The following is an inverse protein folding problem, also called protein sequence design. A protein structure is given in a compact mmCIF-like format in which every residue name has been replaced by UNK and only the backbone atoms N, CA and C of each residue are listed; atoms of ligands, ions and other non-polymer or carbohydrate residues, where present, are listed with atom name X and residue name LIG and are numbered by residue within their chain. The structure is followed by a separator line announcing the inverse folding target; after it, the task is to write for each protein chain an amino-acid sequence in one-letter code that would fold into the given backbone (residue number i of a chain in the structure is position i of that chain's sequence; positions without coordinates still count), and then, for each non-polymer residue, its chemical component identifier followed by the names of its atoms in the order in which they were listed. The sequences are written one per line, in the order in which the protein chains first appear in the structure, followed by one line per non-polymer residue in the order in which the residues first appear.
data_IF_061387517813
#
_entry.id   IF_061387517813
#
_cell.length_a   1.000
_cell.length_b   1.000
_cell.length_c   1.000
_cell.angle_alpha   90.00
_cell.angle_beta   90.00
_cell.angle_gamma   90.00
#
_symmetry.space_group_name_H-M   'P 1'
#
loop_
_entity.id
_entity.type
_entity.pdbx_description
1 polymer ?
#
# COMPACT_ATOMS: atom_id res chain seq x y z
N UNK A 1 -11.29 -14.42 -33.51
CA UNK A 1 -12.26 -13.49 -34.55
C UNK A 1 -13.30 -13.82 -33.69
N UNK A 2 -13.98 -12.76 -32.24
CA UNK A 2 -15.15 -12.42 -31.87
C UNK A 2 -14.77 -11.41 -31.25
N UNK A 3 -15.29 -9.84 -32.20
CA UNK A 3 -14.88 -9.02 -31.83
C UNK A 3 -16.76 -8.44 -31.29
N UNK A 4 -16.57 -8.13 -30.11
CA UNK A 4 -17.34 -7.40 -29.73
C UNK A 4 -17.65 -6.06 -28.80
N UNK A 5 -17.61 -5.17 -29.92
CA UNK A 5 -17.66 -4.18 -29.71
C UNK A 5 -19.29 -3.76 -30.11
N UNK A 6 -20.17 -4.01 -29.12
CA UNK A 6 -21.60 -3.93 -28.88
C UNK A 6 -21.85 -2.66 -28.02
N UNK A 7 -21.34 -1.36 -28.40
CA UNK A 7 -21.57 -0.14 -27.87
C UNK A 7 -23.17 0.02 -28.38
N UNK A 8 -24.16 0.42 -27.31
CA UNK A 8 -25.28 0.70 -26.85
C UNK A 8 -25.63 1.87 -28.13
N UNK A 9 -27.05 1.84 -28.61
CA UNK A 9 -27.25 2.87 -29.53
C UNK A 9 -26.96 4.29 -29.31
N UNK A 10 -26.54 5.13 -29.29
CA UNK A 10 -26.46 6.24 -29.22
C UNK A 10 -27.43 7.06 -28.94
N UNK A 11 -27.70 6.90 -27.52
CA UNK A 11 -29.42 7.90 -26.81
C UNK A 11 -29.43 9.41 -27.47
N UNK A 12 -30.49 9.56 -27.43
CA UNK A 12 -31.19 10.57 -28.12
C UNK A 12 -30.91 11.77 -26.99
N UNK A 13 -29.96 12.78 -27.99
CA UNK A 13 -29.14 13.98 -26.83
C UNK A 13 -27.52 14.21 -27.01
N UNK A 14 -26.81 13.44 -28.34
CA UNK A 14 -26.00 13.74 -28.59
C UNK A 14 -26.05 15.07 -29.64
N UNK A 15 -26.50 15.98 -29.36
CA UNK A 15 -27.18 17.47 -30.58
C UNK A 15 -25.62 17.83 -30.73
N UNK A 16 -25.60 18.14 -31.52
CA UNK A 16 -24.10 19.21 -32.16
C UNK A 16 -23.69 20.33 -31.16
N UNK A 17 -24.57 21.14 -30.16
CA UNK A 17 -24.69 21.85 -29.28
C UNK A 17 -23.85 21.13 -28.01
N UNK A 18 -24.05 20.25 -27.93
CA UNK A 18 -23.91 19.62 -26.91
C UNK A 18 -21.96 18.87 -26.43
N UNK A 19 -21.78 18.67 -28.30
CA UNK A 19 -20.32 18.43 -28.55
C UNK A 19 -19.62 19.63 -28.94
N UNK A 20 -20.07 20.77 -29.13
CA UNK A 20 -19.52 21.94 -29.22
C UNK A 20 -19.11 22.56 -28.06
N UNK A 21 -20.17 22.63 -26.94
CA UNK A 21 -19.72 22.79 -25.73
C UNK A 21 -18.84 22.08 -25.06
N UNK A 22 -18.70 20.33 -25.00
CA UNK A 22 -17.65 19.79 -24.69
C UNK A 22 -16.31 20.10 -25.35
N UNK A 23 -16.18 20.29 -26.18
CA UNK A 23 -14.93 20.97 -27.77
C UNK A 23 -14.71 22.23 -26.27
N UNK A 24 -15.54 22.89 -26.17
CA UNK A 24 -15.28 24.31 -25.68
C UNK A 24 -14.62 24.09 -24.26
N UNK A 25 -15.21 23.16 -23.46
CA UNK A 25 -14.83 23.01 -21.96
C UNK A 25 -13.46 22.33 -21.99
N UNK A 26 -12.97 21.48 -22.98
CA UNK A 26 -11.26 20.72 -22.83
C UNK A 26 -11.01 21.36 -23.51
N UNK A 27 -10.85 22.71 -24.58
CA UNK A 27 -10.35 23.69 -24.82
C UNK A 27 -9.76 24.69 -23.76
N UNK A 28 -10.41 24.88 -23.03
CA UNK A 28 -10.48 25.77 -21.25
C UNK A 28 -9.72 24.76 -20.21
N UNK A 29 -9.88 23.95 -20.40
CA UNK A 29 -9.37 23.37 -19.32
C UNK A 29 -7.68 23.28 -19.82
N UNK A 30 -7.24 22.80 -21.05
CA UNK A 30 -5.72 22.86 -21.72
C UNK A 30 -5.50 24.05 -21.54
N UNK A 31 -6.03 25.19 -21.69
CA UNK A 31 -5.72 26.33 -21.59
C UNK A 31 -5.33 27.14 -20.24
N UNK A 32 -5.81 26.07 -19.12
CA UNK A 32 -5.13 26.32 -17.61
C UNK A 32 -6.82 26.89 -17.40
N UNK A 33 -7.91 27.11 -17.67
CA UNK A 33 -9.03 27.99 -17.79
C UNK A 33 -10.19 27.05 -16.64
N UNK A 34 -9.51 26.00 -15.93
CA UNK A 34 -10.36 25.09 -14.87
C UNK A 34 -11.76 25.65 -14.64
N UNK A 35 -11.90 26.99 -14.06
CA UNK A 35 -13.38 27.24 -13.47
C UNK A 35 -14.55 27.80 -14.93
N UNK A 36 -13.31 28.27 -16.13
CA UNK A 36 -14.47 28.48 -17.34
C UNK A 36 -14.75 26.84 -17.92
N UNK A 37 -13.94 26.09 -18.02
CA UNK A 37 -14.22 24.45 -18.04
C UNK A 37 -15.29 24.01 -17.43
N UNK A 38 -15.02 24.36 -15.86
CA UNK A 38 -15.81 23.39 -14.84
C UNK A 38 -17.76 24.25 -15.12
N UNK A 39 -17.70 25.53 -15.71
CA UNK A 39 -18.75 26.34 -15.95
C UNK A 39 -19.81 25.57 -17.24
N UNK A 40 -18.34 25.25 -18.21
CA UNK A 40 -19.04 24.39 -19.37
C UNK A 40 -19.30 22.99 -19.22
N UNK A 41 -18.82 22.19 -18.73
CA UNK A 41 -19.01 20.92 -18.07
C UNK A 41 -20.49 20.98 -17.27
N UNK A 42 -20.69 21.86 -16.36
CA UNK A 42 -22.50 21.96 -15.80
C UNK A 42 -23.28 22.21 -16.81
N UNK A 43 -22.55 23.16 -17.85
CA UNK A 43 -23.93 22.81 -18.89
C UNK A 43 -24.28 21.78 -19.85
N UNK A 44 -23.06 20.99 -20.07
CA UNK A 44 -23.36 19.80 -20.79
C UNK A 44 -23.93 18.86 -19.39
N UNK A 45 -23.77 18.80 -18.40
CA UNK A 45 -24.43 17.99 -17.71
C UNK A 45 -26.07 18.53 -17.33
N UNK A 46 -26.12 19.54 -17.82
CA UNK A 46 -27.68 19.68 -18.01
C UNK A 46 -28.30 19.57 -18.74
N UNK A 47 -27.89 19.24 -20.13
CA UNK A 47 -27.89 18.55 -21.27
C UNK A 47 -27.78 17.15 -21.21
N UNK A 48 -27.78 16.83 -20.10
CA UNK A 48 -27.84 15.07 -20.06
C UNK A 48 -26.76 14.51 -20.33
N UNK A 49 -25.99 14.74 -20.21
CA UNK A 49 -24.06 14.22 -20.59
C UNK A 49 -24.00 13.30 -19.26
N UNK A 50 -23.90 12.16 -19.02
CA UNK A 50 -23.79 11.38 -17.07
C UNK A 50 -22.79 11.69 -16.88
N UNK A 51 -21.12 11.30 -18.03
CA UNK A 51 -20.11 12.29 -17.39
C UNK A 51 -19.49 13.59 -17.24
N UNK A 52 -20.58 14.40 -17.81
CA UNK A 52 -20.05 15.84 -17.59
C UNK A 52 -20.05 15.99 -15.99
N UNK A 53 -20.86 15.72 -15.32
CA UNK A 53 -20.64 16.03 -13.72
C UNK A 53 -19.29 15.65 -13.07
N UNK A 54 -19.11 14.27 -13.08
CA UNK A 54 -17.17 14.06 -12.88
C UNK A 54 -16.01 15.25 -13.51
N UNK A 55 -16.19 15.68 -14.96
CA UNK A 55 -15.33 16.56 -15.47
C UNK A 55 -15.74 17.89 -14.79
N UNK A 56 -17.03 18.08 -14.46
CA UNK A 56 -17.17 19.26 -13.59
C UNK A 56 -16.36 19.49 -12.65
N UNK A 57 -16.27 18.26 -11.54
CA UNK A 57 -16.01 18.26 -10.59
C UNK A 57 -14.21 18.31 -10.76
N UNK A 58 -13.65 17.56 -11.86
CA UNK A 58 -12.12 17.68 -11.98
C UNK A 58 -11.56 18.79 -12.04
N UNK A 59 -12.77 19.73 -12.82
CA UNK A 59 -11.96 20.88 -13.32
C UNK A 59 -11.63 22.03 -11.65
N UNK A 60 -13.12 21.78 -10.93
CA UNK A 60 -13.00 22.40 -9.78
C UNK A 60 -12.34 22.45 -9.00
N UNK A 61 -11.69 20.86 -9.19
CA UNK A 61 -10.57 20.73 -7.95
C UNK A 61 -8.99 21.04 -7.98
N UNK A 62 -8.97 21.55 -9.75
CA UNK A 62 -7.50 22.19 -10.21
C UNK A 62 -7.78 23.62 -9.94
N UNK A 63 -9.22 24.21 -10.02
CA UNK A 63 -9.55 25.28 -9.83
C UNK A 63 -9.17 25.85 -8.68
N UNK A 64 -8.65 25.15 -7.50
CA UNK A 64 -8.61 25.21 -6.27
C UNK A 64 -9.98 25.48 -5.48
N UNK A 65 -10.75 24.96 -5.72
CA UNK A 65 -12.31 24.48 -5.06
C UNK A 65 -12.56 23.07 -4.71
N UNK A 66 -11.57 21.94 -3.90
CA UNK A 66 -11.65 21.14 -3.96
C UNK A 66 -13.05 20.58 -2.96
N UNK A 67 -13.80 21.17 -2.21
CA UNK A 67 -14.94 21.13 -1.57
C UNK A 67 -16.08 20.87 -2.66
N UNK A 68 -15.99 22.11 -3.34
CA UNK A 68 -17.21 21.86 -4.27
C UNK A 68 -16.92 21.26 -5.04
N UNK A 69 -15.70 20.46 -5.78
CA UNK A 69 -15.40 19.21 -6.12
C UNK A 69 -16.15 18.20 -5.65
N UNK A 70 -15.75 17.59 -4.69
CA UNK A 70 -16.29 16.42 -3.76
C UNK A 70 -17.85 16.43 -3.47
N UNK A 71 -18.37 17.69 -3.25
CA UNK A 71 -19.83 17.72 -3.36
C UNK A 71 -20.57 16.68 -4.21
N UNK A 72 -20.12 17.54 -5.98
CA UNK A 72 -20.39 17.04 -7.06
C UNK A 72 -20.03 15.34 -7.03
N UNK A 73 -18.82 15.09 -6.57
CA UNK A 73 -18.48 13.84 -6.93
C UNK A 73 -19.46 12.99 -6.22
N UNK A 74 -19.50 13.86 -5.03
CA UNK A 74 -21.05 12.96 -3.95
C UNK A 74 -21.61 12.42 -4.41
N UNK A 75 -22.47 13.73 -4.82
CA UNK A 75 -24.06 13.88 -5.80
C UNK A 75 -24.11 13.06 -6.79
N UNK A 76 -23.04 12.38 -7.28
CA UNK A 76 -23.13 10.85 -7.91
C UNK A 76 -23.25 9.72 -7.84
N UNK A 77 -23.03 9.26 -6.29
CA UNK A 77 -23.40 8.04 -5.33
C UNK A 77 -24.58 7.79 -5.60
N UNK A 78 -24.86 6.73 -6.69
CA UNK A 78 -25.99 5.89 -7.12
C UNK A 78 -25.95 5.98 -8.78
N UNK A 79 -25.57 6.59 -9.02
CA UNK A 79 -25.87 7.15 -10.60
C UNK A 79 -24.29 6.66 -11.35
N UNK A 80 -22.97 6.53 -10.43
CA UNK A 80 -21.24 6.00 -10.69
C UNK A 80 -21.13 5.14 -9.81
N UNK A 81 -20.49 4.23 -10.29
CA UNK A 81 -20.05 2.75 -9.29
C UNK A 81 -19.48 3.67 -7.95
N UNK A 82 -19.52 3.48 -6.55
CA UNK A 82 -19.07 4.12 -5.46
C UNK A 82 -17.21 4.06 -5.63
N UNK A 83 -16.81 3.14 -5.84
CA UNK A 83 -15.44 3.03 -6.06
C UNK A 83 -14.71 4.35 -7.20
N UNK A 84 -15.40 4.65 -8.13
CA UNK A 84 -15.07 5.71 -9.17
C UNK A 84 -15.19 7.29 -7.88
N UNK A 85 -16.36 7.62 -7.46
CA UNK A 85 -16.51 8.51 -6.67
C UNK A 85 -15.13 8.53 -5.57
N UNK A 86 -14.89 7.78 -4.74
CA UNK A 86 -13.68 7.19 -3.63
C UNK A 86 -12.66 7.47 -3.93
N UNK A 87 -12.32 7.09 -5.14
CA UNK A 87 -11.08 7.43 -6.25
C UNK A 87 -10.56 8.36 -6.10
N UNK A 88 -11.87 8.98 -6.86
CA UNK A 88 -12.01 10.75 -7.04
C UNK A 88 -11.69 11.39 -5.58
N UNK A 89 -12.64 11.71 -4.61
CA UNK A 89 -11.93 12.46 -3.55
C UNK A 89 -10.86 11.68 -3.02
N UNK A 90 -10.59 10.79 -3.29
CA UNK A 90 -9.60 10.22 -2.24
C UNK A 90 -8.23 11.14 -2.96
N UNK A 91 -7.78 11.02 -4.08
CA UNK A 91 -7.15 11.58 -5.10
C UNK A 91 -6.93 13.36 -4.80
N UNK A 92 -7.89 14.10 -4.23
CA UNK A 92 -8.08 15.17 -3.60
C UNK A 92 -8.05 15.28 -2.36
N UNK A 93 -8.64 14.45 -1.72
CA UNK A 93 -7.69 14.60 0.27
C UNK A 93 -6.15 14.31 -0.03
N UNK A 94 -5.41 13.24 -0.77
CA UNK A 94 -4.36 13.12 -0.79
C UNK A 94 -3.68 14.44 -1.42
N UNK A 95 -3.70 14.93 -2.01
CA UNK A 95 -3.16 15.99 -3.02
C UNK A 95 -3.33 17.33 -1.84
N UNK A 96 -4.53 17.25 -1.22
CA UNK A 96 -4.37 18.40 0.13
C UNK A 96 -3.21 18.01 1.06
N UNK A 97 -3.36 16.88 1.84
CA UNK A 97 -2.58 16.31 2.76
C UNK A 97 -1.12 16.92 2.31
N UNK A 98 -0.60 15.97 1.22
CA UNK A 98 0.69 16.33 0.36
C UNK A 98 0.98 18.16 0.02
N UNK A 99 0.37 18.91 0.60
CA UNK A 99 0.41 20.58 0.34
C UNK A 99 0.35 21.16 2.04
N UNK A 100 0.19 20.04 2.91
CA UNK A 100 -0.17 20.49 4.58
C UNK A 100 -2.21 21.03 4.68
N UNK A 101 -2.66 20.71 3.93
CA UNK A 101 -3.77 21.14 4.21
C UNK A 101 -4.83 20.21 4.35
N UNK A 102 -3.74 19.85 5.69
CA UNK A 102 -5.14 18.68 6.27
C UNK A 102 -6.53 18.62 6.43
N UNK A 103 -6.71 20.10 6.82
CA UNK A 103 -8.54 20.57 7.24
C UNK A 103 -8.89 20.38 6.05
N UNK A 104 -8.73 21.45 4.61
CA UNK A 104 -9.45 21.08 3.90
C UNK A 104 -9.92 19.69 2.95
N UNK A 105 -8.20 18.83 3.50
CA UNK A 105 -8.65 17.39 2.79
C UNK A 105 -9.88 16.63 4.21
N UNK A 106 -9.99 17.50 5.46
CA UNK A 106 -10.81 16.40 5.65
C UNK A 106 -12.77 17.40 5.59
N UNK A 107 -12.50 18.34 4.97
CA UNK A 107 -13.39 19.05 4.60
C UNK A 107 -14.19 18.64 3.62
N UNK A 108 -13.40 17.85 2.46
CA UNK A 108 -13.60 17.45 1.48
C UNK A 108 -14.45 15.57 1.61
N UNK A 109 -13.62 15.25 2.54
CA UNK A 109 -14.62 13.77 2.73
C UNK A 109 -15.64 13.74 3.70
N UNK A 110 -15.82 15.18 4.14
CA UNK A 110 -17.25 15.97 5.08
C UNK A 110 -18.29 15.60 4.24
N UNK A 111 -18.04 15.82 2.85
CA UNK A 111 -19.15 16.45 2.07
C UNK A 111 -19.72 14.66 1.50
N UNK A 112 -18.35 13.52 1.29
CA UNK A 112 -18.71 12.09 1.02
C UNK A 112 -19.86 11.24 2.61
N UNK A 113 -19.15 11.92 3.50
CA UNK A 113 -20.07 11.42 5.08
C UNK A 113 -21.40 12.05 5.15
N UNK A 114 -21.77 12.86 4.69
CA UNK A 114 -23.63 13.50 4.48
C UNK A 114 -24.17 12.79 3.19
N UNK A 115 -23.41 11.69 2.53
CA UNK A 115 -24.15 10.50 2.16
C UNK A 115 -24.68 9.66 2.80
N UNK A 116 -25.94 9.34 2.72
CA UNK A 116 -26.75 8.21 3.64
C UNK A 116 -26.10 6.91 3.27
N UNK A 117 -25.27 6.14 4.47
CA UNK A 117 -24.45 4.96 4.53
C UNK A 117 -23.12 5.23 4.00
N UNK A 118 -22.64 6.82 3.87
CA UNK A 118 -20.99 6.84 3.63
C UNK A 118 -20.13 7.17 4.77
N UNK A 119 -21.35 7.58 5.43
CA UNK A 119 -20.57 8.37 6.70
C UNK A 119 -19.04 7.36 7.01
N UNK A 120 -19.39 6.30 7.32
CA UNK A 120 -18.06 5.09 7.90
C UNK A 120 -16.73 5.42 6.97
N UNK A 121 -17.17 5.40 5.16
CA UNK A 121 -16.17 5.16 4.87
C UNK A 121 -15.09 6.77 4.81
N UNK A 122 -15.96 7.67 4.74
CA UNK A 122 -15.21 8.92 5.06
C UNK A 122 -14.28 8.79 6.52
N UNK A 123 -14.80 8.68 7.27
CA UNK A 123 -13.59 8.77 8.76
C UNK A 123 -13.01 8.21 8.16
N UNK A 124 -12.96 6.50 7.82
CA UNK A 124 -12.13 5.87 7.56
C UNK A 124 -10.48 6.23 6.89
N UNK A 125 -11.04 7.19 5.64
CA UNK A 125 -10.48 7.82 4.77
C UNK A 125 -9.74 9.39 5.94
N UNK A 126 -10.20 10.00 6.34
CA UNK A 126 -9.50 11.14 7.40
C UNK A 126 -9.00 10.44 7.69
N UNK A 127 -9.36 9.21 8.52
CA UNK A 127 -8.18 8.74 9.93
C UNK A 127 -6.44 8.56 8.77
N UNK A 128 -6.85 7.90 7.34
CA UNK A 128 -5.57 7.53 6.83
C UNK A 128 -5.31 8.57 6.58
N UNK A 129 -5.97 10.02 5.92
CA UNK A 129 -5.28 11.41 5.72
C UNK A 129 -4.72 11.90 6.77
N UNK A 130 -5.40 11.95 8.00
CA UNK A 130 -4.42 12.47 9.65
C UNK A 130 -3.28 11.40 10.28
N UNK A 131 -3.22 10.24 9.52
CA UNK A 131 -1.71 9.48 9.76
C UNK A 131 -0.57 9.75 8.66
N UNK A 132 -1.13 10.06 7.68
CA UNK A 132 0.05 11.07 6.74
C UNK A 132 0.15 12.03 6.54
N UNK A 133 -0.41 12.86 7.60
CA UNK A 133 0.27 14.09 7.87
C UNK A 133 0.37 14.16 9.55
N UNK A 134 1.02 13.20 9.72
CA UNK A 134 1.72 12.99 10.98
C UNK A 134 0.88 13.54 12.12
N UNK A 135 -0.72 14.02 11.88
CA UNK A 135 -1.17 14.22 12.72
C UNK A 135 -2.60 13.28 13.51
N UNK A 136 -1.79 12.38 13.47
CA UNK A 136 -2.66 11.16 14.78
C UNK A 136 -2.31 11.69 15.90
N UNK A 137 -2.80 12.62 16.69
CA UNK A 137 -2.81 12.87 18.09
C UNK A 137 -3.67 12.08 18.99
N UNK A 138 -3.58 12.13 20.06
CA UNK A 138 -4.81 11.46 21.08
C UNK A 138 -6.12 11.47 20.84
N UNK A 139 -6.72 13.03 20.44
CA UNK A 139 -7.79 13.26 20.31
C UNK A 139 -8.35 12.56 18.89
N UNK A 140 -7.55 12.68 17.69
CA UNK A 140 -7.72 11.87 16.62
C UNK A 140 -8.13 10.71 16.58
N UNK A 141 -7.73 9.88 17.44
CA UNK A 141 -7.68 8.89 17.99
C UNK A 141 -8.66 8.31 18.62
N UNK A 142 -8.90 8.95 19.67
CA UNK A 142 -10.12 8.85 20.37
C UNK A 142 -11.25 9.36 19.15
N UNK A 143 -11.29 10.20 18.82
CA UNK A 143 -12.59 10.36 17.50
C UNK A 143 -12.30 9.15 16.83
N UNK A 144 -11.45 8.56 16.19
CA UNK A 144 -11.21 7.11 15.30
C UNK A 144 -11.80 6.48 15.96
N UNK A 145 -11.43 5.83 17.35
CA UNK A 145 -12.25 5.00 18.03
C UNK A 145 -13.66 4.98 18.44
N UNK A 146 -13.78 5.97 18.75
CA UNK A 146 -15.83 6.61 18.91
C UNK A 146 -16.30 6.59 17.57
N UNK A 147 -15.53 6.64 16.68
CA UNK A 147 -16.17 6.39 15.01
C UNK A 147 -16.05 4.92 14.79
N UNK A 148 -15.16 4.01 15.12
CA UNK A 148 -14.94 2.35 14.83
C UNK A 148 -16.17 1.78 15.72
N UNK A 149 -16.59 2.31 16.86
CA UNK A 149 -17.40 2.29 17.71
C UNK A 149 -19.00 1.91 17.56
N UNK A 150 -19.10 2.64 16.58
CA UNK A 150 -20.66 2.91 15.88
C UNK A 150 -20.47 2.08 14.36
N UNK A 151 -20.14 1.68 13.72
CA UNK A 151 -20.29 1.67 12.61
C UNK A 151 -19.94 -0.18 11.73
N UNK A 152 -20.28 -0.73 10.64
CA UNK A 152 -20.39 -1.75 10.31
C UNK A 152 -18.70 -2.54 9.57
N UNK A 153 -18.46 -3.34 9.50
CA UNK A 153 -17.35 -3.92 9.12
C UNK A 153 -16.49 -2.94 7.70
N UNK A 154 -16.10 -2.49 6.91
CA UNK A 154 -15.58 -1.64 6.24
C UNK A 154 -14.63 -0.66 6.97
N UNK A 155 -15.31 -0.73 8.28
CA UNK A 155 -14.19 0.59 9.08
C UNK A 155 -13.06 -0.34 9.62
N UNK A 156 -13.11 -1.93 10.36
CA UNK A 156 -12.36 -2.56 11.08
C UNK A 156 -10.70 -2.16 10.26
N UNK A 157 -10.69 -2.51 9.56
CA UNK A 157 -9.43 -2.60 8.29
C UNK A 157 -8.83 -1.20 8.26
N UNK A 158 -9.61 -0.07 8.93
CA UNK A 158 -8.89 1.58 9.20
C UNK A 158 -8.22 1.35 10.48
N UNK A 159 -8.82 0.83 11.53
CA UNK A 159 -8.60 1.20 12.70
C UNK A 159 -7.26 0.53 12.71
N UNK A 160 -7.08 -1.07 12.31
CA UNK A 160 -6.31 -1.49 12.61
C UNK A 160 -4.80 -0.99 11.44
N UNK A 161 -5.26 -0.63 9.79
CA UNK A 161 -4.28 0.58 9.50
C UNK A 161 -3.51 1.65 10.15
N UNK A 162 -4.54 2.08 10.49
CA UNK A 162 -4.04 3.56 11.50
C UNK A 162 -2.84 2.76 12.38
N UNK A 163 -3.58 2.34 12.92
CA UNK A 163 -2.58 1.43 14.03
C UNK A 163 -1.19 0.67 13.61
N UNK A 164 -1.17 0.09 12.38
CA UNK A 164 -0.21 -0.39 11.70
C UNK A 164 0.93 0.65 11.33
N UNK A 165 0.41 1.83 10.97
CA UNK A 165 1.17 3.10 10.04
C UNK A 165 2.13 3.53 11.80
N UNK A 166 1.29 3.76 12.66
CA UNK A 166 1.38 4.39 13.65
C UNK A 166 2.38 3.20 14.49
N UNK A 167 2.37 2.25 14.57
CA UNK A 167 3.62 1.44 15.43
C UNK A 167 4.87 1.13 14.01
N UNK A 168 4.33 1.51 13.09
CA UNK A 168 5.60 1.52 12.25
C UNK A 168 6.31 2.87 12.60
N UNK A 169 5.23 3.88 12.52
CA UNK A 169 6.30 5.23 12.60
C UNK A 169 7.07 5.48 14.16
N UNK A 170 6.78 4.62 15.06
CA UNK A 170 6.88 4.99 16.66
C UNK A 170 7.20 4.00 17.35
N UNK A 171 7.72 2.66 16.58
CA UNK A 171 7.85 1.75 17.26
C UNK A 171 6.78 1.24 17.91
N UNK A 172 7.15 -0.16 19.08
CA UNK A 172 6.12 -1.00 19.72
C UNK A 172 6.28 0.11 20.75
N UNK A 173 5.28 0.55 21.86
CA UNK A 173 5.24 1.63 22.91
C UNK A 173 3.98 0.92 23.48
N UNK A 174 3.75 1.58 24.88
CA UNK A 174 3.04 1.71 25.81
C UNK A 174 1.79 1.91 25.56
N UNK A 175 1.97 3.24 24.53
CA UNK A 175 0.52 4.39 23.78
C UNK A 175 -0.01 3.38 23.55
N UNK A 176 0.80 2.97 22.66
CA UNK A 176 0.25 2.11 20.91
C UNK A 176 -0.64 0.66 21.45
N UNK A 177 -0.17 0.21 22.73
CA UNK A 177 -1.27 -0.92 23.39
C UNK A 177 -2.43 0.02 24.34
N UNK A 178 -2.37 0.62 24.76
CA UNK A 178 -3.24 1.37 25.24
C UNK A 178 -4.32 1.92 24.49
N UNK A 179 -3.95 2.20 23.46
CA UNK A 179 -4.48 3.01 21.85
C UNK A 179 -5.24 1.84 21.49
N UNK A 180 -4.44 0.62 21.46
CA UNK A 180 -5.26 -0.61 21.10
C UNK A 180 -6.21 -1.57 21.70
N UNK A 181 -6.47 -1.45 23.07
CA UNK A 181 -7.02 -2.23 24.01
C UNK A 181 -8.27 -0.76 24.14
N UNK A 182 -8.02 0.47 24.11
CA UNK A 182 -9.59 1.52 24.02
C UNK A 182 -10.49 1.27 22.95
N UNK A 183 -9.72 1.18 21.45
CA UNK A 183 -10.27 0.86 20.39
C UNK A 183 -10.89 -0.61 20.96
N UNK A 184 -10.02 -1.80 20.99
CA UNK A 184 -10.98 -2.91 21.29
C UNK A 184 -12.36 -3.04 21.90
N UNK A 185 -12.12 -1.56 23.33
CA UNK A 185 -12.75 -1.29 24.47
C UNK A 185 -14.49 -0.93 23.97
N UNK A 186 -14.34 0.00 23.16
CA UNK A 186 -15.08 0.74 22.45
C UNK A 186 -15.89 0.30 21.26
N UNK A 187 -15.11 -0.90 20.67
CA UNK A 187 -15.92 -1.65 19.55
C UNK A 187 -15.58 -3.08 19.42
N UNK A 188 -16.31 -3.85 20.45
CA UNK A 188 -16.46 -5.11 20.85
C UNK A 188 -16.16 -5.78 19.31
N UNK A 189 -16.83 -5.55 17.90
CA UNK A 189 -16.75 -6.04 16.64
C UNK A 189 -15.87 -6.44 16.27
N UNK A 190 -14.75 -5.29 16.72
CA UNK A 190 -13.79 -5.72 15.77
C UNK A 190 -12.15 -6.13 17.05
N UNK A 191 -12.71 -6.28 18.25
CA UNK A 191 -12.08 -6.63 19.58
C UNK A 191 -11.30 -8.21 19.18
N UNK A 192 -12.04 -9.00 18.15
CA UNK A 192 -11.27 -9.88 17.76
C UNK A 192 -10.46 -9.98 17.00
N UNK A 193 -10.41 -9.41 15.80
CA UNK A 193 -9.74 -9.65 14.68
C UNK A 193 -7.88 -8.55 15.45
N UNK A 194 -8.66 -7.44 16.37
CA UNK A 194 -7.23 -6.35 16.78
C UNK A 194 -6.84 -7.28 18.11
N UNK A 195 -7.16 -8.27 18.60
CA UNK A 195 -7.02 -9.48 19.79
C UNK A 195 -5.15 -9.76 19.16
N UNK A 196 -5.11 -10.12 17.94
CA UNK A 196 -3.84 -10.53 17.42
C UNK A 196 -2.82 -9.19 16.92
N UNK A 197 -2.81 -8.16 17.01
CA UNK A 197 -2.24 -7.05 16.84
C UNK A 197 -2.00 -6.59 18.51
N UNK A 198 -2.92 -6.52 19.49
CA UNK A 198 -2.50 -6.23 21.26
C UNK A 198 -1.12 -7.27 21.32
N UNK A 199 -1.85 -8.29 20.90
CA UNK A 199 -0.71 -9.73 21.51
C UNK A 199 0.78 -9.81 20.73
N UNK A 200 0.49 -9.20 19.59
CA UNK A 200 1.98 -8.51 18.73
C UNK A 200 2.91 -7.46 19.46
N UNK A 201 2.12 -6.48 20.10
CA UNK A 201 2.56 -5.31 20.64
C UNK A 201 3.25 -5.44 21.83
N UNK A 202 1.96 -6.28 22.90
CA UNK A 202 2.79 -7.18 24.28
C UNK A 202 4.44 -8.16 24.46
N UNK A 203 3.75 -8.68 22.61
CA UNK A 203 5.35 -9.04 22.59
C UNK A 203 6.41 -8.53 22.62
N UNK A 204 6.70 -7.75 21.31
CA UNK A 204 7.32 -6.65 21.24
C UNK A 204 7.83 -5.88 22.70
N UNK A 205 6.90 -5.95 23.32
CA UNK A 205 7.24 -5.16 24.80
C UNK A 205 7.83 -5.65 25.72
N UNK A 206 7.76 -7.31 25.57
CA UNK A 206 8.14 -8.08 26.29
C UNK A 206 7.67 -8.34 27.73
N UNK A 207 6.10 -8.48 27.16
CA UNK A 207 4.82 -8.75 28.14
C UNK A 207 4.69 -9.77 28.30
N UNK A 208 5.05 -11.01 27.75
CA UNK A 208 4.72 -12.14 27.85
C UNK A 208 3.57 -12.67 28.23
N UNK A 209 3.91 -12.10 29.76
CA UNK A 209 3.43 -13.06 30.94
C UNK A 209 1.52 -12.37 31.14
N UNK A 210 1.93 -11.63 30.33
CA UNK A 210 0.20 -11.06 30.04
C UNK A 210 -0.47 -11.93 29.12
N UNK A 211 0.16 -11.86 28.04
CA UNK A 211 -0.23 -12.58 26.82
C UNK A 211 -1.06 -14.20 27.33
N UNK A 212 0.00 -14.93 28.19
CA UNK A 212 -0.04 -16.31 29.16
C UNK A 212 -1.39 -15.73 29.55
N UNK A 213 -1.65 -14.90 30.41
CA UNK A 213 -2.91 -14.44 31.54
C UNK A 213 -3.51 -14.40 30.89
N UNK A 214 -3.97 -13.96 29.97
CA UNK A 214 -5.21 -13.46 28.98
C UNK A 214 -5.44 -14.53 27.84
N UNK A 215 -4.60 -15.34 27.65
CA UNK A 215 -5.18 -16.98 26.86
C UNK A 215 -5.60 -18.08 28.08
N UNK A 216 -5.36 -17.79 29.10
CA UNK A 216 -5.82 -18.41 29.92
C UNK A 216 -7.09 -18.13 30.62
N UNK A 217 -7.72 -17.00 30.55
CA UNK A 217 -8.62 -16.22 31.07
C UNK A 217 -9.61 -16.63 29.50
N UNK A 218 -9.24 -16.64 28.04
CA UNK A 218 -10.02 -17.09 27.17
C UNK A 218 -9.59 -17.75 26.34
N UNK A 219 -9.06 -18.98 27.00
CA UNK A 219 -9.08 -20.19 25.96
C UNK A 219 -8.96 -20.02 24.29
N UNK A 220 -10.47 -19.54 24.25
CA UNK A 220 -11.01 -19.73 22.62
C UNK A 220 -10.04 -18.43 21.76
N UNK A 221 -9.13 -17.74 22.52
CA UNK A 221 -8.03 -17.13 21.58
C UNK A 221 -6.75 -17.59 21.68
N UNK A 222 -6.74 -19.08 21.68
CA UNK A 222 -5.47 -19.83 21.07
C UNK A 222 -5.87 -20.30 19.59
N UNK A 223 -7.31 -19.98 18.93
CA UNK A 223 -7.32 -19.99 17.64
C UNK A 223 -6.13 -19.00 16.97
N UNK A 224 -6.05 -18.00 17.20
CA UNK A 224 -4.97 -17.05 16.71
C UNK A 224 -3.65 -17.16 16.92
N UNK A 225 -2.85 -18.21 17.13
CA UNK A 225 -2.36 -19.18 17.03
C UNK A 225 -1.91 -19.21 15.40
N UNK A 226 -2.91 -19.70 14.74
CA UNK A 226 -2.66 -19.27 12.85
C UNK A 226 -2.19 -18.22 12.42
N UNK A 227 -2.65 -17.07 13.31
CA UNK A 227 -2.12 -15.86 12.79
C UNK A 227 -1.30 -14.73 13.36
N UNK A 228 -0.50 -15.65 14.63
CA UNK A 228 0.13 -14.54 15.56
C UNK A 228 1.20 -15.21 15.98
N UNK A 229 2.63 -15.41 15.72
CA UNK A 229 3.84 -16.00 15.91
C UNK A 229 3.99 -15.65 17.93
N UNK A 230 3.39 -14.56 18.52
CA UNK A 230 3.61 -14.64 19.97
C UNK A 230 2.58 -15.65 20.38
N UNK A 231 1.62 -16.11 20.17
CA UNK A 231 0.72 -16.88 20.37
C UNK A 231 0.98 -18.11 19.89
N UNK A 232 1.55 -18.88 18.78
CA UNK A 232 2.36 -19.39 18.28
C UNK A 232 3.18 -20.51 19.04
N UNK A 233 3.74 -19.50 19.56
CA UNK A 233 5.41 -19.44 20.07
C UNK A 233 4.79 -20.09 21.89
N UNK A 234 3.42 -19.15 22.36
CA UNK A 234 3.12 -20.16 23.64
C UNK A 234 2.55 -21.18 24.15
N UNK A 235 1.80 -21.51 22.56
CA UNK A 235 1.17 -22.85 22.55
C UNK A 235 1.53 -23.69 22.14
N UNK A 236 2.81 -23.46 21.45
CA UNK A 236 3.63 -24.78 21.26
C UNK A 236 4.75 -24.96 21.97
N UNK A 237 5.56 -23.83 23.34
CA UNK A 237 6.20 -24.28 24.03
C UNK A 237 5.26 -24.86 25.34
N UNK A 238 3.92 -24.95 24.85
CA UNK A 238 2.88 -25.38 26.21
C UNK A 238 2.96 -24.49 27.54
N UNK A 239 3.07 -23.24 27.32
CA UNK A 239 3.05 -22.23 28.48
C UNK A 239 1.63 -22.01 28.64
N UNK A 240 0.80 -22.41 27.65
CA UNK A 240 -0.31 -22.24 27.45
C UNK A 240 -1.22 -23.40 27.05
N UNK A 241 -2.43 -23.78 27.40
CA UNK A 241 -2.77 -25.27 26.96
C UNK A 241 -3.62 -25.21 25.64
N UNK A 242 -3.97 -25.39 24.30
CA UNK A 242 -4.25 -25.01 23.28
C UNK A 242 -5.44 -25.38 23.41
N UNK A 243 -7.04 -24.73 23.38
CA UNK A 243 -8.43 -25.14 23.37
C UNK A 243 -8.64 -26.24 22.42
N UNK A 244 -7.86 -26.62 21.39
CA UNK A 244 -8.04 -27.11 20.87
C UNK A 244 -6.55 -28.20 19.91
N UNK A 245 -6.53 -29.28 19.60
CA UNK A 245 -5.46 -29.98 18.97
C UNK A 245 -5.23 -29.42 17.53
N UNK A 246 -6.10 -28.59 17.00
CA UNK A 246 -5.56 -27.94 15.88
C UNK A 246 -5.16 -27.16 15.65
N UNK A 247 -5.33 -26.30 16.91
CA UNK A 247 -4.70 -24.94 17.37
C UNK A 247 -3.21 -25.24 17.40
N UNK A 248 -2.69 -26.82 18.20
CA UNK A 248 -1.20 -26.52 18.45
C UNK A 248 -0.55 -27.29 17.09
N UNK A 249 -1.35 -27.45 16.39
CA UNK A 249 -0.62 -27.98 14.77
C UNK A 249 -0.75 -26.67 14.03
N UNK A 250 -1.50 -25.83 13.77
CA UNK A 250 -1.35 -24.50 13.03
C UNK A 250 -0.31 -23.80 13.87
N UNK A 251 0.07 -23.47 15.46
CA UNK A 251 1.03 -23.26 16.32
C UNK A 251 2.31 -23.86 15.49
N UNK A 252 2.62 -24.89 15.94
CA UNK A 252 3.91 -25.47 15.46
C UNK A 252 4.06 -25.44 13.93
N UNK A 253 2.93 -25.13 12.45
CA UNK A 253 3.29 -24.48 11.98
C UNK A 253 3.34 -23.34 11.19
N UNK A 254 2.80 -22.64 11.95
CA UNK A 254 3.80 -20.81 12.32
C UNK A 254 4.90 -20.66 12.79
N UNK A 255 5.37 -21.20 13.79
CA UNK A 255 6.90 -21.42 14.13
C UNK A 255 7.56 -21.82 13.52
N UNK A 256 7.52 -22.98 13.11
CA UNK A 256 8.10 -23.57 11.30
C UNK A 256 8.43 -22.82 10.44
N UNK A 257 7.33 -22.01 9.88
CA UNK A 257 7.53 -21.08 9.00
C UNK A 257 8.18 -20.18 9.26
N UNK A 258 8.10 -19.52 10.74
CA UNK A 258 8.32 -17.68 10.86
C UNK A 258 10.21 -18.55 11.38
N UNK A 259 10.83 -19.56 11.63
CA UNK A 259 12.06 -20.02 11.95
C UNK A 259 12.47 -19.66 10.46
N UNK A 260 11.67 -20.56 9.49
CA UNK A 260 12.18 -20.52 8.36
C UNK A 260 12.17 -19.48 7.35
N UNK A 261 11.74 -18.27 7.69
CA UNK A 261 11.76 -16.63 7.08
C UNK A 261 12.71 -16.61 7.76
N UNK A 262 12.94 -16.71 8.87
CA UNK A 262 14.03 -15.56 9.83
C UNK A 262 15.59 -15.99 8.84
N UNK A 263 15.61 -17.54 9.05
CA UNK A 263 17.09 -17.92 8.77
C UNK A 263 17.10 -17.75 7.03
N UNK A 264 16.15 -17.58 6.23
CA UNK A 264 16.15 -17.37 4.98
C UNK A 264 16.49 -15.79 4.78
N UNK A 265 15.96 -15.14 5.68
CA UNK A 265 16.18 -13.41 5.56
C UNK A 265 17.64 -13.41 6.10
N UNK A 266 17.85 -13.77 6.88
CA UNK A 266 19.61 -13.68 7.44
C UNK A 266 20.45 -13.96 6.28
N UNK A 267 20.15 -15.29 5.62
CA UNK A 267 21.19 -15.71 4.64
C UNK A 267 20.91 -14.61 3.51
N UNK A 268 19.71 -14.45 3.21
CA UNK A 268 19.79 -13.35 2.05
C UNK A 268 20.44 -11.96 2.20
N UNK A 269 20.30 -11.76 3.24
CA UNK A 269 20.40 -10.03 3.41
C UNK A 269 22.19 -10.05 3.71
N UNK A 270 22.87 -11.22 4.36
CA UNK A 270 24.10 -11.66 4.74
C UNK A 270 24.55 -11.63 2.93
N UNK A 271 24.26 -12.29 1.84
CA UNK A 271 24.68 -12.55 1.20
C UNK A 271 24.79 -11.50 -0.03
N UNK A 272 23.52 -10.42 0.60
CA UNK A 272 23.79 -9.17 -0.35
C UNK A 272 24.22 -8.10 -0.29
N UNK A 273 24.38 -8.17 1.36
CA UNK A 273 25.98 -7.42 2.33
C UNK A 273 27.17 -7.25 1.67
N UNK A 274 27.62 -8.35 0.48
CA UNK A 274 29.04 -8.48 0.67
C UNK A 274 29.14 -7.36 -1.02
N UNK A 275 29.76 -6.08 -0.65
CA UNK A 275 30.36 -5.38 -1.59
C UNK A 275 30.83 -5.86 -3.03
N UNK A 276 31.35 -6.49 -2.98
CA UNK A 276 32.02 -7.60 -4.44
C UNK A 276 30.97 -8.18 -5.14
N UNK A 277 29.77 -8.40 -4.59
CA UNK A 277 28.99 -8.91 -5.57
C UNK A 277 28.13 -7.47 -6.52
N UNK A 278 28.25 -7.88 -7.88
CA UNK A 278 27.41 -6.91 -8.57
C UNK A 278 25.96 -6.85 -8.44
N UNK A 279 25.06 -6.13 -8.25
CA UNK A 279 23.65 -6.13 -7.74
C UNK A 279 22.97 -5.44 -8.77
N UNK A 280 21.75 -5.85 -9.54
CA UNK A 280 21.00 -5.08 -10.33
C UNK A 280 19.81 -5.18 -9.54
N UNK A 281 19.44 -4.15 -9.71
CA UNK A 281 18.05 -3.87 -8.93
C UNK A 281 17.39 -3.18 -9.80
N UNK A 282 16.21 -3.60 -10.86
CA UNK A 282 15.33 -3.48 -11.53
C UNK A 282 14.14 -2.78 -11.02
N UNK A 283 13.31 -1.97 -11.04
CA UNK A 283 12.29 -1.31 -10.54
C UNK A 283 10.96 -1.48 -12.31
N UNK A 284 10.05 -0.84 -11.85
CA UNK A 284 8.74 -1.10 -13.13
C UNK A 284 8.67 0.05 -13.98
N UNK A 285 9.32 0.97 -13.95
CA UNK A 285 9.26 2.22 -14.45
C UNK A 285 9.31 2.46 -15.59
N UNK A 286 9.05 2.86 -16.89
CA UNK A 286 9.51 2.43 -18.13
C UNK A 286 10.61 3.03 -18.66
N UNK A 287 10.98 3.86 -17.86
CA UNK A 287 12.39 4.62 -17.94
C UNK A 287 13.35 3.51 -19.19
N UNK A 288 13.14 2.29 -19.27
CA UNK A 288 14.59 1.42 -20.23
C UNK A 288 13.81 1.33 -21.44
N UNK A 289 12.41 1.54 -21.44
CA UNK A 289 12.42 0.92 -23.18
C UNK A 289 13.03 1.97 -23.97
N UNK A 290 13.44 1.16 -24.71
CA UNK A 290 14.48 1.68 -26.26
C UNK A 290 15.61 1.71 -25.61
N UNK A 291 16.45 1.57 -24.39
CA UNK A 291 17.60 1.63 -23.70
C UNK A 291 18.43 0.48 -23.88
N UNK A 292 18.06 -0.46 -24.56
CA UNK A 292 18.64 -2.02 -24.59
C UNK A 292 19.44 -2.15 -23.34
N UNK A 293 18.85 -1.81 -22.43
CA UNK A 293 20.17 -2.41 -20.87
C UNK A 293 19.68 -3.61 -20.46
N UNK A 294 19.18 -4.89 -21.10
CA UNK A 294 18.59 -5.95 -20.53
C UNK A 294 19.97 -6.62 -20.99
N UNK A 295 20.93 -6.62 -21.66
CA UNK A 295 22.15 -7.60 -21.60
C UNK A 295 23.01 -7.15 -20.10
N UNK A 296 22.84 -5.70 -19.91
CA UNK A 296 23.74 -5.28 -19.06
C UNK A 296 23.25 -5.87 -17.97
N UNK A 297 21.89 -5.43 -18.06
CA UNK A 297 20.95 -6.37 -16.14
C UNK A 297 21.19 -7.94 -15.90
N UNK A 298 20.86 -8.55 -17.15
CA UNK A 298 21.51 -10.05 -16.83
C UNK A 298 22.23 -10.44 -16.98
N UNK A 299 23.56 -9.78 -17.08
CA UNK A 299 25.22 -9.51 -16.06
C UNK A 299 25.64 -9.51 -15.05
N UNK A 300 24.44 -8.67 -14.04
CA UNK A 300 24.74 -8.73 -12.58
C UNK A 300 25.01 -10.29 -12.03
N UNK A 301 25.85 -10.42 -10.92
CA UNK A 301 25.91 -11.58 -9.88
C UNK A 301 24.13 -11.82 -9.85
N UNK A 302 23.68 -10.95 -8.69
CA UNK A 302 22.25 -11.04 -8.40
C UNK A 302 21.38 -9.90 -9.49
N UNK A 303 20.35 -10.38 -9.49
CA UNK A 303 19.20 -9.53 -10.21
C UNK A 303 17.85 -9.70 -9.36
N UNK A 304 17.39 -8.21 -8.70
CA UNK A 304 16.31 -7.84 -8.10
C UNK A 304 14.93 -7.32 -8.72
N UNK A 305 14.08 -7.81 -8.61
CA UNK A 305 12.41 -7.50 -9.35
C UNK A 305 11.62 -7.55 -8.34
N UNK A 306 10.64 -6.82 -8.46
CA UNK A 306 9.78 -5.93 -7.81
C UNK A 306 8.29 -6.94 -8.43
N UNK A 307 7.30 -7.09 -7.36
CA UNK A 307 6.04 -6.99 -7.85
C UNK A 307 5.57 -7.83 -9.08
N UNK A 308 4.81 -7.14 -9.92
CA UNK A 308 4.47 -8.27 -10.65
C UNK A 308 5.91 -7.37 -12.16
N UNK A 309 6.19 -8.01 -13.11
CA UNK A 309 7.09 -7.52 -14.06
C UNK A 309 7.42 -8.64 -15.44
N UNK A 310 7.60 -7.98 -16.30
CA UNK A 310 6.90 -9.04 -17.57
C UNK A 310 9.00 -9.31 -18.29
N UNK A 311 9.38 -10.43 -18.75
CA UNK A 311 10.21 -10.87 -19.18
C UNK A 311 10.14 -11.23 -20.55
N UNK A 312 8.82 -10.95 -21.31
CA UNK A 312 8.51 -11.11 -22.49
C UNK A 312 9.34 -10.56 -23.53
N UNK A 313 9.42 -11.41 -24.34
CA UNK A 313 10.58 -11.09 -25.54
C UNK A 313 10.76 -9.73 -25.76
N UNK A 314 9.49 -9.00 -25.78
CA UNK A 314 9.34 -7.27 -26.84
C UNK A 314 10.09 -6.36 -25.55
N UNK A 315 10.57 -7.16 -24.12
CA UNK A 315 11.14 -6.26 -23.02
C UNK A 315 12.41 -6.48 -22.48
N UNK A 316 12.90 -7.84 -22.55
CA UNK A 316 13.87 -8.58 -22.73
C UNK A 316 14.78 -7.73 -22.96
N UNK A 317 15.37 -7.06 -24.58
CA UNK A 317 16.40 -5.94 -25.11
C UNK A 317 16.61 -4.67 -23.66
N UNK A 318 15.28 -4.28 -22.97
CA UNK A 318 15.43 -3.32 -22.50
C UNK A 318 15.69 -3.67 -20.50
N UNK A 319 14.93 -4.80 -20.06
CA UNK A 319 14.79 -5.06 -18.77
C UNK A 319 15.60 -6.38 -18.72
N UNK A 320 16.00 -7.47 -19.65
CA UNK A 320 16.60 -8.48 -19.42
C UNK A 320 15.79 -9.45 -18.99
N UNK A 321 16.49 -11.39 -18.58
CA UNK A 321 15.14 -11.93 -18.39
C UNK A 321 15.57 -12.32 -17.39
N UNK A 322 16.61 -12.15 -16.26
CA UNK A 322 17.32 -13.23 -15.30
C UNK A 322 16.24 -12.74 -13.78
N UNK A 323 15.99 -13.44 -12.95
CA UNK A 323 15.61 -12.84 -11.91
C UNK A 323 16.24 -13.54 -10.56
N UNK A 324 16.54 -13.25 -9.57
CA UNK A 324 17.66 -13.92 -8.73
C UNK A 324 16.76 -14.27 -7.51
N UNK A 325 15.69 -12.60 -7.11
CA UNK A 325 14.96 -12.06 -6.01
C UNK A 325 14.56 -11.54 -6.38
N UNK A 326 13.06 -11.86 -5.79
CA UNK A 326 11.56 -11.34 -6.20
C UNK A 326 10.85 -10.69 -5.01
N UNK A 327 10.96 -9.10 -5.11
CA UNK A 327 10.59 -8.70 -3.76
C UNK A 327 9.00 -8.53 -4.41
N UNK A 328 7.66 -8.68 -3.04
CA UNK A 328 6.62 -9.04 -3.25
C UNK A 328 5.24 -8.39 -2.51
N UNK A 329 4.35 -7.58 -2.51
CA UNK A 329 3.41 -7.57 -1.24
C UNK A 329 3.08 -9.59 -1.04
N UNK A 330 2.98 -9.91 0.39
CA UNK A 330 2.25 -11.43 1.01
C UNK A 330 0.41 -11.11 0.27
N UNK A 331 0.29 -11.08 -0.83
CA UNK A 331 -1.29 -10.77 -0.74
C UNK A 331 -1.90 -12.43 -1.49
N UNK A 332 -1.38 -12.84 -2.81
CA UNK A 332 -2.46 -13.62 -3.12
C UNK A 332 -1.55 -14.57 -3.90
N UNK A 333 -1.27 -15.85 -3.53
CA UNK A 333 -0.17 -17.03 -4.00
C UNK A 333 -0.01 -17.33 -5.75
N UNK A 334 -0.72 -16.94 -5.93
CA UNK A 334 -0.79 -17.40 -7.66
C UNK A 334 -0.33 -16.18 -8.64
N UNK A 335 -0.64 -15.11 -7.84
CA UNK A 335 0.24 -13.99 -7.82
C UNK A 335 1.99 -13.98 -7.94
N UNK A 336 2.12 -14.21 -6.65
CA UNK A 336 2.98 -14.46 -6.09
C UNK A 336 4.39 -15.07 -6.86
N UNK A 337 4.06 -16.62 -7.58
CA UNK A 337 4.53 -17.17 -7.51
C UNK A 337 4.37 -17.26 -9.52
N UNK A 338 4.02 -16.55 -9.89
CA UNK A 338 4.12 -15.64 -11.33
C UNK A 338 5.56 -15.43 -11.91
N UNK A 339 6.13 -15.73 -12.93
CA UNK A 339 7.71 -15.59 -13.14
C UNK A 339 8.68 -15.99 -12.35
N UNK A 340 8.30 -17.00 -11.30
CA UNK A 340 9.21 -17.53 -9.95
C UNK A 340 9.93 -18.43 -11.06
N UNK A 341 11.34 -18.77 -10.93
CA UNK A 341 12.10 -19.81 -11.54
C UNK A 341 12.45 -20.56 -10.12
N UNK A 342 13.01 -21.46 -10.48
CA UNK A 342 12.97 -22.91 -9.24
C UNK A 342 14.13 -22.16 -8.29
N UNK A 343 15.43 -21.41 -8.67
CA UNK A 343 16.07 -20.84 -7.90
C UNK A 343 15.62 -19.56 -7.06
N UNK A 344 14.66 -19.21 -7.50
CA UNK A 344 14.23 -17.46 -7.04
C UNK A 344 13.80 -17.22 -6.06
N UNK A 345 14.56 -16.12 -5.14
CA UNK A 345 14.11 -16.14 -3.39
C UNK A 345 12.83 -14.92 -3.64
N UNK A 346 12.17 -15.54 -3.38
CA UNK A 346 10.57 -15.03 -2.61
C UNK A 346 11.09 -14.06 -1.82
N UNK A 347 11.16 -12.20 -1.58
CA UNK A 347 10.90 -11.81 -0.32
C UNK A 347 9.81 -10.99 0.22
N UNK A 348 9.09 -11.64 0.75
CA UNK A 348 7.51 -11.24 0.89
C UNK A 348 7.75 -9.37 2.01
N UNK A 349 7.14 -8.88 1.05
CA UNK A 349 7.13 -7.31 1.58
C UNK A 349 6.26 -6.81 2.33
N UNK A 350 6.88 -6.16 3.62
CA UNK A 350 5.54 -5.65 4.73
C UNK A 350 6.76 -4.92 5.81
N UNK A 351 6.24 -4.24 6.09
CA UNK A 351 6.75 -3.56 7.46
C UNK A 351 6.70 -4.52 8.46
N UNK A 352 7.70 -4.98 9.08
CA UNK A 352 7.78 -5.86 10.66
C UNK A 352 6.82 -6.70 10.35
N UNK A 353 7.34 -7.46 9.21
CA UNK A 353 6.04 -8.74 8.23
C UNK A 353 6.27 -9.86 9.55
N UNK A 354 6.75 -10.18 10.36
CA UNK A 354 7.40 -11.25 11.30
C UNK A 354 6.08 -11.09 12.89
N UNK A 355 5.79 -9.89 12.96
CA UNK A 355 5.03 -9.01 13.95
C UNK A 355 3.70 -8.54 13.38
N UNK A 356 3.49 -8.31 11.66
CA UNK A 356 2.38 -8.01 11.75
C UNK A 356 1.25 -8.33 10.30
N UNK A 357 2.20 -9.75 10.10
CA UNK A 357 1.44 -10.66 9.11
C UNK A 357 0.44 -11.54 9.81
N UNK A 358 -0.65 -11.42 8.91
CA UNK A 358 -2.10 -12.19 9.71
C UNK A 358 -2.79 -13.34 8.26
N UNK A 359 -1.46 -13.32 7.49
CA UNK A 359 -1.89 -14.45 6.71
C UNK A 359 -0.72 -15.23 6.43
N UNK A 360 -0.77 -15.99 7.96
CA UNK A 360 0.58 -17.38 7.57
C UNK A 360 0.26 -18.31 6.62
N UNK A 361 -0.76 -18.52 6.37
CA UNK A 361 -1.37 -20.07 5.35
C UNK A 361 -0.21 -19.45 4.07
N UNK A 362 -0.15 -18.35 3.57
CA UNK A 362 0.69 -18.25 2.57
C UNK A 362 2.53 -18.61 2.61
N UNK A 363 3.14 -18.33 3.92
CA UNK A 363 4.51 -18.33 3.74
C UNK A 363 4.53 -19.97 3.95
N UNK A 364 3.83 -20.59 5.02
CA UNK A 364 3.57 -21.91 5.25
C UNK A 364 3.47 -22.93 3.99
N UNK A 365 2.52 -22.44 2.67
CA UNK A 365 2.05 -22.98 1.97
C UNK A 365 3.42 -22.50 0.73
N UNK A 366 3.89 -21.78 0.97
CA UNK A 366 5.28 -21.63 -0.07
C UNK A 366 6.13 -22.15 0.36
N UNK A 367 6.43 -22.15 1.66
CA UNK A 367 7.61 -23.12 1.98
C UNK A 367 7.18 -24.55 2.09
N UNK A 368 5.96 -25.27 2.15
CA UNK A 368 5.58 -26.89 2.08
C UNK A 368 5.76 -27.01 0.54
N UNK A 369 6.00 -26.10 -0.21
CA UNK A 369 5.61 -26.00 -1.55
C UNK A 369 7.48 -25.89 -2.49
N UNK A 370 8.39 -25.53 -1.39
CA UNK A 370 9.78 -25.62 -1.99
C UNK A 370 10.23 -24.55 -2.39
N UNK A 371 9.46 -23.41 -2.14
CA UNK A 371 10.03 -21.84 -2.38
C UNK A 371 11.07 -21.59 -1.10
N UNK A 372 11.85 -20.76 -1.49
CA UNK A 372 12.83 -20.47 -0.63
C UNK A 372 12.12 -18.50 -0.47
N UNK A 373 11.44 -18.85 0.77
CA UNK A 373 11.28 -17.89 1.11
C UNK A 373 11.39 -16.93 2.25
N UNK A 374 11.71 -15.12 1.99
CA UNK A 374 12.76 -14.76 3.23
C UNK A 374 11.87 -13.12 3.66
N UNK A 375 11.67 -12.76 4.15
CA UNK A 375 11.28 -11.34 4.56
C UNK A 375 12.04 -10.58 4.83
N UNK A 376 11.83 -9.16 4.80
CA UNK A 376 13.08 -7.70 5.35
C UNK A 376 13.12 -7.75 6.65
N UNK A 377 14.19 -7.73 6.73
CA UNK A 377 14.61 -7.38 8.32
C UNK A 377 13.51 -6.49 9.02
N UNK A 378 13.11 -6.52 10.21
CA UNK A 378 11.86 -5.81 11.06
C UNK A 378 12.58 -4.07 11.08
N UNK A 379 13.35 -4.07 10.63
CA UNK A 379 14.05 -2.17 10.78
C UNK A 379 13.83 -1.80 9.43
N UNK A 380 13.90 -2.94 8.37
CA UNK A 380 14.41 -2.10 7.18
C UNK A 380 14.32 -0.98 6.60
N UNK A 381 12.31 -0.65 6.94
CA UNK A 381 11.89 0.38 6.44
C UNK A 381 12.52 1.96 7.62
N UNK A 382 12.66 1.34 8.54
CA UNK A 382 12.45 2.59 9.61
C UNK A 382 13.18 4.23 9.53
N UNK A 383 14.39 3.89 9.29
CA UNK A 383 15.24 5.10 8.63
C UNK A 383 14.43 5.46 7.51
N UNK A 384 13.88 5.23 6.46
CA UNK A 384 13.23 6.05 5.38
C UNK A 384 11.93 6.44 5.14
N UNK A 385 11.04 5.69 6.37
CA UNK A 385 9.90 6.41 7.23
C UNK A 385 10.64 7.33 8.06
N UNK A 386 11.25 7.36 8.46
CA UNK A 386 11.49 8.53 9.83
C UNK A 386 11.92 9.85 8.64
N UNK A 387 12.09 9.42 7.27
CA UNK A 387 12.81 10.54 6.76
C UNK A 387 11.26 11.27 5.48
N UNK A 388 10.58 10.07 5.15
CA UNK A 388 9.69 10.02 4.42
C UNK A 388 8.05 10.85 4.92
N UNK A 389 8.18 10.34 6.34
CA UNK A 389 7.00 10.13 7.27
C UNK A 389 5.79 9.41 6.13
N UNK A 390 6.26 8.44 5.85
CA UNK A 390 5.44 7.65 4.44
C UNK A 390 5.80 6.61 4.37
N UNK A 391 4.68 5.71 3.87
CA UNK A 391 5.55 4.49 3.78
C UNK A 391 6.18 4.12 2.58
N UNK A 392 7.65 3.79 2.54
CA UNK A 392 8.17 3.64 1.05
C UNK A 392 8.06 2.55 0.38
N UNK A 393 8.28 2.48 -1.01
CA UNK A 393 8.21 1.74 -1.95
C UNK A 393 9.43 0.31 -1.88
N UNK A 394 8.62 -0.78 -2.08
CA UNK A 394 9.92 -1.97 -2.09
C UNK A 394 11.20 -1.77 -2.54
N UNK A 395 10.89 -0.67 -3.95
CA UNK A 395 12.14 -0.82 -4.60
C UNK A 395 13.14 0.45 -3.66
N UNK A 396 12.77 1.59 -3.03
CA UNK A 396 13.66 2.33 -1.91
C UNK A 396 13.86 1.80 -1.02
N UNK A 397 13.03 0.60 -0.12
CA UNK A 397 13.35 0.02 1.16
C UNK A 397 14.51 -1.15 0.78
N UNK A 398 14.46 -1.44 -0.45
CA UNK A 398 16.31 -2.60 -0.49
C UNK A 398 17.23 -1.48 -0.84
N UNK A 399 16.81 -0.79 -1.79
CA UNK A 399 18.25 0.14 -2.54
C UNK A 399 18.91 0.85 -0.78
N UNK A 400 18.31 1.16 0.26
CA UNK A 400 17.80 1.67 1.23
C UNK A 400 18.77 0.90 2.37
N UNK A 401 18.21 -0.45 2.51
CA UNK A 401 18.91 -1.78 2.83
C UNK A 401 20.69 -1.95 2.58
N UNK A 402 20.59 -1.88 0.80
CA UNK A 402 21.78 -2.16 0.52
C UNK A 402 22.92 -1.03 0.40
N UNK A 403 22.49 0.08 1.07
CA UNK A 403 23.05 1.32 1.60
C UNK A 403 23.39 1.24 2.34
N UNK A 404 23.02 1.22 3.49
CA UNK A 404 23.07 0.56 4.91
C UNK A 404 24.16 -0.27 5.24
N UNK A 405 23.97 -1.63 4.83
CA UNK A 405 24.56 -2.72 4.80
C UNK A 405 25.96 -2.77 3.94
N UNK A 406 26.16 -2.12 2.95
CA UNK A 406 27.72 -1.88 1.96
C UNK A 406 28.39 -0.59 2.51
N UNK A 407 27.66 0.27 3.11
CA UNK A 407 28.19 1.53 3.36
C UNK A 407 27.89 2.16 1.75
N UNK A 408 27.22 2.25 1.10
CA UNK A 408 26.80 2.88 -0.44
C UNK A 408 26.18 1.75 -1.35
N UNK A 409 26.24 2.32 -2.49
CA UNK A 409 25.47 1.44 -3.49
C UNK A 409 26.20 1.31 -4.77
N UNK A 410 28.09 1.12 -3.80
CA UNK A 410 29.00 0.78 -4.81
C UNK A 410 28.24 -0.42 -5.34
N UNK A 411 28.73 -1.01 -6.45
CA UNK A 411 28.49 -1.90 -7.54
C UNK A 411 26.95 -2.72 -7.55
N UNK A 412 26.07 -1.88 -7.35
CA UNK A 412 24.96 -1.75 -7.48
C UNK A 412 24.47 -0.78 -8.31
N UNK A 413 23.59 -1.50 -9.81
CA UNK A 413 22.82 -1.08 -10.63
C UNK A 413 21.77 -0.72 -10.47
N UNK A 414 20.94 0.27 -10.93
CA UNK A 414 19.60 0.67 -10.80
C UNK A 414 19.17 1.18 -12.06
N UNK A 415 18.02 0.24 -12.47
CA UNK A 415 16.85 0.12 -13.86
C UNK A 415 16.03 0.56 -13.38
N UNK A 416 15.04 1.31 -14.17
CA UNK A 416 13.66 1.44 -14.22
C UNK A 416 12.99 2.05 -12.73
N UNK A 417 14.31 2.56 -12.30
CA UNK A 417 13.62 4.20 -11.04
C UNK A 417 14.18 5.36 -11.68
N UNK A 418 12.91 5.71 -12.13
CA UNK A 418 12.73 7.36 -12.16
C UNK A 418 12.37 7.77 -11.10
N UNK A 419 11.09 7.24 -10.38
CA UNK A 419 10.43 7.64 -9.50
C UNK A 419 8.89 8.49 -9.82
N UNK A 420 9.76 9.58 -10.46
CA UNK A 420 8.50 10.59 -11.51
C UNK A 420 7.70 10.38 -12.49
N UNK A 421 8.45 9.40 -13.11
CA UNK A 421 8.05 9.47 -14.81
C UNK A 421 6.55 8.83 -15.09
N UNK A 422 6.06 8.50 -13.68
CA UNK A 422 5.01 8.00 -13.62
C UNK A 422 3.92 8.91 -12.81
N UNK A 423 4.06 9.94 -12.77
CA UNK A 423 3.12 11.43 -11.89
C UNK A 423 3.14 12.30 -12.93
N UNK A 424 2.51 12.93 -12.79
CA UNK A 424 2.03 13.94 -14.09
C UNK A 424 1.39 14.26 -14.91
N UNK A 425 1.01 15.44 -15.71
CA UNK A 425 0.10 15.36 -17.22
C UNK A 425 0.31 14.14 -18.28
N UNK A 426 1.34 14.18 -18.66
CA UNK A 426 2.47 13.26 -19.10
C UNK A 426 2.89 12.19 -18.99
N UNK A 427 2.23 11.32 -17.89
CA UNK A 427 2.73 9.94 -17.66
C UNK A 427 1.83 9.02 -17.89
N UNK A 428 2.55 7.77 -19.26
CA UNK A 428 1.74 7.02 -20.11
C UNK A 428 1.68 5.99 -18.72
N UNK A 429 2.30 4.81 -18.07
CA UNK A 429 2.04 4.26 -17.03
C UNK A 429 2.81 3.74 -16.13
N UNK A 430 2.65 3.63 -14.70
CA UNK A 430 3.56 3.29 -13.59
C UNK A 430 4.29 1.99 -13.70
N UNK A 431 3.85 1.39 -14.92
CA UNK A 431 4.48 -0.23 -14.83
C UNK A 431 5.15 0.04 -16.96
N UNK A 432 6.12 -0.46 -17.42
CA UNK A 432 6.79 -1.04 -18.52
C UNK A 432 5.90 -1.92 -19.11
N UNK A 433 5.39 -2.84 -18.82
CA UNK A 433 4.73 -4.04 -18.98
C UNK A 433 2.63 -4.03 -19.85
N UNK A 434 2.22 -2.76 -18.76
CA UNK A 434 1.17 -2.55 -18.62
C UNK A 434 0.39 -1.22 -18.16
N UNK A 435 -0.70 -1.14 -18.45
CA UNK A 435 -1.09 0.21 -18.91
C UNK A 435 -2.03 0.51 -16.67
N UNK A 436 -0.39 0.78 -15.45
CA UNK A 436 -0.76 0.73 -14.45
C UNK A 436 -0.55 2.39 -13.96
N UNK A 437 -1.97 3.04 -12.77
CA UNK A 437 -1.47 3.94 -12.06
C UNK A 437 -0.87 3.74 -11.16
N UNK A 438 0.30 4.89 -10.65
CA UNK A 438 1.06 4.96 -9.92
C UNK A 438 0.61 4.58 -8.58
N UNK A 439 0.90 3.87 -7.33
CA UNK A 439 0.68 3.67 -6.12
C UNK A 439 0.23 5.04 -5.27
N UNK A 440 -0.96 5.76 -4.90
CA UNK A 440 -1.43 6.99 -4.17
C UNK A 440 -0.57 6.93 -2.64
N UNK A 441 -0.14 5.89 -2.19
CA UNK A 441 0.22 5.52 -0.83
C UNK A 441 1.75 6.00 -0.50
N UNK A 442 2.41 6.25 -1.76
CA UNK A 442 3.67 6.42 -1.68
C UNK A 442 3.62 8.03 -2.04
N UNK A 443 5.18 8.84 -1.49
CA UNK A 443 5.18 10.51 -2.00
C UNK A 443 6.34 9.51 -2.79
N UNK A 444 6.13 9.91 -4.16
CA UNK A 444 7.06 9.89 -5.18
C UNK A 444 7.84 10.61 -5.07
N UNK A 445 8.06 12.05 -4.60
CA UNK A 445 8.64 13.12 -5.03
C UNK A 445 9.81 13.16 -4.18
N UNK A 446 9.34 12.99 -2.69
CA UNK A 446 10.03 12.47 -1.57
C UNK A 446 10.53 11.55 -1.81
N UNK A 447 10.01 9.96 -1.77
CA UNK A 447 11.20 8.90 -2.25
C UNK A 447 12.93 9.36 -3.70
N UNK A 448 11.77 10.21 -4.66
CA UNK A 448 12.68 10.84 -5.33
C UNK A 448 14.42 11.51 -5.13
N UNK A 449 13.91 12.44 -3.81
CA UNK A 449 15.01 12.78 -3.41
C UNK A 449 15.82 12.39 -2.20
N UNK A 450 15.23 11.00 -1.79
CA UNK A 450 16.08 10.14 -1.29
C UNK A 450 16.83 9.24 -1.98
N UNK A 451 15.81 8.85 -3.30
CA UNK A 451 17.05 7.88 -3.93
C UNK A 451 17.96 8.47 -4.62
N UNK A 452 17.88 10.37 -5.28
CA UNK A 452 19.04 11.18 -5.57
C UNK A 452 20.11 10.84 -4.70
N UNK A 453 19.98 11.19 -3.57
CA UNK A 453 20.75 11.12 -2.28
C UNK A 453 21.48 10.00 -1.86
N UNK A 454 20.93 8.65 -2.43
CA UNK A 454 21.20 7.36 -1.97
C UNK A 454 22.42 7.06 -3.24
N UNK A 455 22.54 7.85 -4.35
CA UNK A 455 23.43 7.54 -5.72
C UNK A 455 25.04 8.10 -5.45
N UNK A 456 24.51 9.51 -4.51
CA UNK A 456 25.50 10.35 -4.36
C UNK A 456 26.09 9.60 -3.11
N UNK A 457 26.08 8.71 -2.51
CA UNK A 457 26.76 8.11 -1.35
C UNK A 457 26.35 9.14 -0.09
N UNK A 458 25.32 10.05 -0.06
CA UNK A 458 24.78 10.98 0.87
C UNK A 458 24.22 10.42 2.46
N UNK A 459 23.82 9.51 2.39
CA UNK A 459 22.69 8.12 3.12
C UNK A 459 23.93 7.19 3.84
N UNK A 460 25.05 7.38 4.70
CA UNK A 460 25.86 6.27 5.07
C UNK A 460 25.74 6.12 6.89
#
# INVERSE_FOLDING_TARGET
MTSTDDNPPATPGDDAVTRRIAARAKAAARAGDFEGAARLWRKCHLLGMPRARMRQASCLARAGQPVEAARIAAGRLGSVPAGEVYDFVEDIGLALVKRGDLDLAERVWAEVARIDGHAPYAASKIMTLRSKAGGLDEPALGEAAAFLAGADDPLQTSARSALVMLWTREGASQRLLDLCRAVMARAPAVAAAMAADEFALLAALGRDAEIIDRLKAEPALTRLAATSPPIAALVAGGAVAAADPAHHAAAAAVIAAAAHLRAERDRLWSDLADPALRIAVVGNSGIEIGRGNGAAIDAHDVVVRFNDFSVAPAFAPDYGTRTDVLVRAATDRQKLIRNVGPDTRLVLAGVRFMQLCRNWSLPIDLIAAGYRVACFPDDAADPLMARLDARPSAGLTVLGLLARLRGGLANVGTYGFSMIDQIGPDAASAHYFEKARPSSRHDWAAERAIYDELLVGRLG
#
